data_IF_663570493662
#
_entry.id   IF_663570493662
#
_cell.length_a   1.000
_cell.length_b   1.000
_cell.length_c   1.000
_cell.angle_alpha   90.00
_cell.angle_beta   90.00
_cell.angle_gamma   90.00
#
_symmetry.space_group_name_H-M   'P 1'
#
loop_
_entity.id
_entity.type
_entity.pdbx_description
1 polymer ?
#
# COMPACT_ATOMS: atom_id res chain seq x y z
N UNK A 1 -2.38 4.03 -33.85
CA UNK A 1 -2.48 5.22 -32.29
C UNK A 1 -1.76 4.56 -31.34
N UNK A 2 -0.34 5.08 -30.99
CA UNK A 2 0.36 4.23 -30.14
C UNK A 2 0.08 5.33 -28.70
N UNK A 3 -0.16 4.69 -27.78
CA UNK A 3 0.18 5.09 -26.27
C UNK A 3 1.48 5.63 -26.16
N UNK A 4 1.65 6.78 -26.82
CA UNK A 4 3.46 7.18 -26.02
C UNK A 4 3.11 7.25 -24.67
N UNK A 5 2.75 6.53 -23.47
CA UNK A 5 2.76 6.94 -22.21
C UNK A 5 3.22 6.18 -21.56
N UNK A 6 4.90 6.67 -21.14
CA UNK A 6 5.65 5.73 -20.11
C UNK A 6 5.66 7.01 -19.08
N UNK A 7 4.91 7.20 -18.05
CA UNK A 7 4.97 7.31 -16.92
C UNK A 7 5.99 6.95 -16.03
N UNK A 8 5.90 5.73 -16.50
CA UNK A 8 6.92 4.32 -15.25
C UNK A 8 8.46 4.76 -15.72
N UNK A 9 9.24 5.06 -14.76
CA UNK A 9 10.72 4.87 -15.20
C UNK A 9 11.10 3.63 -15.71
N UNK A 10 11.70 3.65 -16.82
CA UNK A 10 12.37 2.46 -17.27
C UNK A 10 13.46 1.60 -16.27
N UNK A 11 14.09 2.70 -15.60
CA UNK A 11 15.01 1.88 -14.13
C UNK A 11 14.07 0.79 -13.21
N UNK A 12 12.46 0.91 -13.23
CA UNK A 12 12.04 -0.20 -12.50
C UNK A 12 11.71 -1.27 -12.95
N UNK A 13 11.98 -1.55 -14.52
CA UNK A 13 11.28 -2.37 -15.03
C UNK A 13 11.59 -3.89 -14.24
N UNK A 14 12.98 -3.95 -14.17
CA UNK A 14 13.72 -5.23 -13.33
C UNK A 14 13.09 -5.71 -12.00
N UNK A 15 12.33 -4.55 -11.58
CA UNK A 15 11.92 -4.38 -10.67
C UNK A 15 10.04 -4.88 -10.44
N UNK A 16 9.64 -4.48 -11.84
CA UNK A 16 7.84 -5.57 -11.96
C UNK A 16 8.55 -6.65 -11.79
N UNK A 17 8.47 -7.87 -11.07
CA UNK A 17 8.45 -9.17 -11.04
C UNK A 17 7.15 -9.94 -10.71
N UNK A 18 6.74 -10.98 -11.29
CA UNK A 18 5.30 -10.96 -10.72
C UNK A 18 5.79 -12.58 -9.77
N UNK A 19 4.92 -12.47 -9.13
CA UNK A 19 4.93 -13.49 -7.89
C UNK A 19 3.91 -14.21 -8.27
N UNK A 20 3.95 -15.45 -7.39
CA UNK A 20 2.60 -16.44 -6.98
C UNK A 20 2.76 -16.08 -5.33
N UNK A 21 1.38 -15.45 -4.65
CA UNK A 21 1.33 -15.59 -2.89
C UNK A 21 -0.20 -15.80 -2.68
N UNK A 22 0.04 -16.64 -1.87
CA UNK A 22 -1.33 -17.05 -0.88
C UNK A 22 -1.23 -15.95 0.36
N UNK A 23 -2.24 -15.66 0.11
CA UNK A 23 -3.10 -14.59 0.92
C UNK A 23 -3.31 -15.26 2.35
N UNK A 24 -2.86 -14.44 2.72
CA UNK A 24 -3.60 -14.24 4.98
C UNK A 24 -4.93 -13.95 4.86
N UNK A 25 -5.08 -13.99 6.41
CA UNK A 25 -6.33 -13.04 6.72
C UNK A 25 -7.89 -13.46 6.11
N UNK A 26 -7.69 -14.96 5.85
CA UNK A 26 -8.86 -15.83 5.88
C UNK A 26 -9.97 -16.04 6.95
N UNK A 27 -10.65 -16.24 6.99
CA UNK A 27 -11.58 -17.05 8.36
C UNK A 27 -10.91 -18.51 8.34
N UNK A 28 -10.93 -18.53 9.77
CA UNK A 28 -10.74 -20.16 10.63
C UNK A 28 -11.40 -20.26 10.76
N UNK A 29 -11.56 -22.26 10.57
CA UNK A 29 -13.07 -22.46 10.98
C UNK A 29 -12.86 -23.79 11.96
N UNK A 30 -13.55 -24.15 12.84
CA UNK A 30 -13.42 -25.95 13.50
C UNK A 30 -14.16 -26.54 12.60
N UNK A 31 -13.48 -28.06 13.00
CA UNK A 31 -14.47 -29.50 12.24
C UNK A 31 -16.07 -29.37 11.86
N UNK A 32 -16.45 -28.54 12.85
CA UNK A 32 -18.33 -28.07 12.54
C UNK A 32 -18.35 -26.78 11.80
N UNK A 33 -17.42 -26.24 10.75
CA UNK A 33 -17.56 -25.12 9.92
C UNK A 33 -18.36 -24.23 11.06
N UNK A 34 -17.51 -24.19 12.17
CA UNK A 34 -17.77 -22.43 13.24
C UNK A 34 -16.95 -21.52 12.60
N UNK A 35 -17.34 -20.42 12.89
CA UNK A 35 -16.25 -19.43 12.17
C UNK A 35 -15.56 -19.17 13.79
N UNK A 36 -14.27 -18.98 14.13
CA UNK A 36 -13.34 -18.94 15.35
C UNK A 36 -12.83 -17.51 15.29
N UNK A 37 -11.65 -17.44 13.93
CA UNK A 37 -10.97 -15.92 14.10
C UNK A 37 -10.40 -15.83 12.49
N UNK A 38 -9.82 -14.69 12.76
CA UNK A 38 -8.62 -14.54 10.87
C UNK A 38 -7.95 -15.90 11.20
N UNK A 39 -7.73 -16.35 10.33
CA UNK A 39 -6.08 -17.63 10.31
C UNK A 39 -5.10 -16.41 10.25
N UNK A 40 -4.16 -16.53 10.33
CA UNK A 40 -2.52 -16.23 10.74
C UNK A 40 -1.65 -17.52 10.54
N UNK A 41 -0.93 -17.15 9.95
CA UNK A 41 0.70 -17.96 9.88
C UNK A 41 1.70 -17.45 10.80
N UNK A 42 1.67 -18.19 11.81
CA UNK A 42 2.68 -17.67 13.34
C UNK A 42 4.31 -17.12 12.95
N UNK A 43 4.37 -17.61 11.90
CA UNK A 43 5.91 -17.18 11.20
C UNK A 43 5.71 -15.90 10.51
N UNK A 44 4.64 -15.08 9.72
CA UNK A 44 4.35 -14.58 9.27
C UNK A 44 3.90 -12.94 9.75
N UNK A 45 4.71 -11.51 9.31
CA UNK A 45 4.41 -10.34 10.38
C UNK A 45 2.99 -10.09 10.58
N UNK A 46 2.34 -9.96 11.33
CA UNK A 46 1.25 -9.65 12.03
C UNK A 46 0.82 -8.15 11.47
N UNK A 47 -0.19 -7.79 10.68
CA UNK A 47 -0.83 -5.81 10.41
C UNK A 47 -1.90 -6.23 10.82
N UNK A 48 -2.74 -7.13 11.78
CA UNK A 48 -4.25 -6.25 12.56
C UNK A 48 -3.94 -6.86 13.80
N UNK A 49 -4.36 -6.59 14.39
CA UNK A 49 -5.09 -6.18 16.25
C UNK A 49 -4.92 -4.94 17.10
N UNK A 50 -4.80 -5.28 18.16
CA UNK A 50 -4.86 -3.92 18.83
C UNK A 50 -3.89 -3.02 18.41
N UNK A 51 -4.24 -1.57 18.72
CA UNK A 51 -2.98 -0.67 18.67
C UNK A 51 -1.72 -0.67 19.80
N UNK A 52 -0.38 -0.65 18.83
CA UNK A 52 0.60 -0.84 19.62
C UNK A 52 1.83 0.18 18.42
N UNK A 53 2.86 0.44 19.30
CA UNK A 53 4.33 0.79 18.78
C UNK A 53 4.54 -0.06 17.37
N UNK A 54 4.50 -1.38 17.73
CA UNK A 54 5.20 -2.13 17.26
C UNK A 54 4.21 -2.24 15.90
N UNK A 55 3.17 -2.80 16.48
CA UNK A 55 2.21 -2.73 14.76
C UNK A 55 2.10 -1.64 13.69
N UNK A 56 2.71 -0.16 14.30
CA UNK A 56 2.78 1.04 13.59
C UNK A 56 4.31 1.23 12.90
N UNK A 57 4.83 0.52 13.75
CA UNK A 57 6.20 0.38 13.40
C UNK A 57 5.78 -0.88 11.98
N UNK A 58 5.51 -1.24 11.76
CA UNK A 58 5.34 -2.65 11.19
C UNK A 58 4.52 -1.84 9.28
N UNK A 59 3.44 -1.26 9.92
CA UNK A 59 2.97 -0.57 8.75
C UNK A 59 3.36 0.26 8.49
N UNK A 60 4.31 1.12 9.44
CA UNK A 60 5.27 2.40 8.49
C UNK A 60 6.17 1.59 7.67
N UNK A 61 6.92 0.93 8.04
CA UNK A 61 8.05 -0.23 7.11
C UNK A 61 7.60 -0.31 5.68
N UNK A 62 6.22 -0.67 5.69
CA UNK A 62 5.97 -0.80 4.45
C UNK A 62 6.12 0.31 3.18
N UNK A 63 5.81 1.29 3.88
CA UNK A 63 5.46 2.68 3.02
C UNK A 63 6.77 3.85 3.39
N UNK A 64 7.53 3.45 4.06
CA UNK A 64 8.75 3.97 4.18
C UNK A 64 9.37 5.00 3.33
N UNK A 65 9.29 4.98 1.96
CA UNK A 65 9.39 5.78 0.92
C UNK A 65 8.68 6.73 0.79
N UNK A 66 8.88 8.09 1.04
CA UNK A 66 8.11 8.96 1.17
C UNK A 66 7.98 9.72 -0.17
N UNK A 67 9.08 9.53 -0.61
CA UNK A 67 9.34 9.74 -2.62
C UNK A 67 10.52 9.22 -2.92
N UNK A 68 10.70 8.97 -4.48
CA UNK A 68 11.95 8.39 -4.99
C UNK A 68 12.34 9.89 -5.98
N UNK A 69 13.60 10.15 -5.97
CA UNK A 69 14.63 10.86 -6.73
C UNK A 69 14.59 10.24 -8.41
N UNK A 70 13.93 10.92 -9.54
CA UNK A 70 14.23 10.73 -10.65
C UNK A 70 15.35 12.00 -11.13
N UNK A 71 15.65 11.59 -12.18
CA UNK A 71 16.75 12.43 -13.46
C UNK A 71 16.43 12.44 -14.25
N UNK A 72 17.34 13.12 -15.43
CA UNK A 72 17.52 12.98 -16.90
C UNK A 72 16.75 12.13 -17.76
N UNK A 73 16.65 11.36 -18.60
CA UNK A 73 15.77 10.99 -19.35
C UNK A 73 14.68 10.41 -18.90
N UNK A 74 14.68 9.78 -17.56
CA UNK A 74 13.37 9.63 -16.41
C UNK A 74 13.01 10.64 -15.69
N UNK A 75 13.53 11.45 -15.63
CA UNK A 75 12.30 12.76 -15.17
C UNK A 75 12.06 13.56 -16.50
N UNK A 76 11.98 13.48 -17.49
CA UNK A 76 11.71 14.15 -18.34
C UNK A 76 10.48 14.40 -18.44
N UNK A 77 9.19 13.55 -18.51
CA UNK A 77 7.95 13.49 -18.60
C UNK A 77 6.81 14.35 -16.92
N UNK A 78 7.60 14.12 -16.02
CA UNK A 78 7.36 14.83 -14.93
C UNK A 78 8.47 16.12 -14.70
N UNK A 79 8.63 16.46 -14.96
CA UNK A 79 9.42 18.18 -14.92
C UNK A 79 8.96 18.97 -14.86
N UNK A 80 8.68 20.09 -14.01
CA UNK A 80 7.68 21.01 -14.22
C UNK A 80 6.45 20.82 -13.32
N UNK A 81 6.09 19.61 -13.02
CA UNK A 81 4.70 18.76 -12.77
C UNK A 81 4.76 18.22 -11.45
N UNK A 82 5.92 18.52 -10.42
CA UNK A 82 6.13 17.95 -9.51
C UNK A 82 7.89 19.02 -8.40
N UNK A 83 8.02 18.84 -7.03
CA UNK A 83 8.89 19.66 -6.61
C UNK A 83 10.54 19.30 -7.43
N UNK A 84 11.28 19.86 -8.07
CA UNK A 84 12.07 20.39 -8.02
C UNK A 84 13.04 20.22 -7.17
N UNK A 85 14.72 19.70 -6.85
CA UNK A 85 15.53 20.15 -6.04
C UNK A 85 16.70 20.17 -6.96
N UNK A 86 17.79 20.71 -5.95
CA UNK A 86 19.36 20.88 -6.74
C UNK A 86 19.78 20.02 -7.11
N UNK A 87 20.77 19.97 -8.46
CA UNK A 87 21.40 18.93 -9.36
C UNK A 87 20.29 18.58 -10.11
N UNK A 88 18.88 19.33 -10.69
CA UNK A 88 18.28 18.62 -11.59
C UNK A 88 17.40 17.12 -10.88
N UNK A 89 17.36 16.93 -10.09
CA UNK A 89 16.80 15.60 -9.30
C UNK A 89 14.52 16.31 -9.71
N UNK A 90 13.74 15.25 -9.28
CA UNK A 90 12.60 15.83 -9.81
C UNK A 90 11.75 14.22 -8.40
N UNK A 91 11.03 14.58 -7.76
CA UNK A 91 10.72 13.90 -6.49
C UNK A 91 9.29 13.44 -7.38
N UNK A 92 9.02 12.14 -7.17
CA UNK A 92 7.71 11.46 -6.84
C UNK A 92 7.28 10.30 -5.80
N UNK A 93 6.03 10.10 -6.00
CA UNK A 93 5.43 9.41 -5.21
C UNK A 93 5.20 7.97 -6.11
N UNK A 94 5.70 6.69 -5.54
CA UNK A 94 5.25 5.87 -6.32
C UNK A 94 3.47 5.42 -5.61
N UNK A 95 2.75 4.72 -6.61
CA UNK A 95 0.97 4.82 -6.07
C UNK A 95 1.12 3.23 -4.92
N UNK A 96 1.42 2.49 -5.02
CA UNK A 96 1.43 1.50 -4.20
C UNK A 96 2.23 2.10 -3.20
N UNK A 97 3.22 2.85 -2.34
CA UNK A 97 3.37 3.26 -1.03
C UNK A 97 1.88 4.41 -0.63
N UNK A 98 1.43 4.59 -1.87
CA UNK A 98 0.52 6.30 -0.94
C UNK A 98 -0.62 5.25 -0.94
N UNK A 99 -1.00 4.04 -1.29
CA UNK A 99 -2.14 3.21 -1.29
C UNK A 99 -1.90 2.31 0.06
N UNK A 100 -0.78 2.19 0.30
CA UNK A 100 -0.42 1.77 1.67
C UNK A 100 -0.83 2.51 2.59
N UNK A 101 0.22 4.21 2.38
CA UNK A 101 -0.68 4.90 3.39
C UNK A 101 -1.85 5.04 3.85
N UNK A 102 -2.66 4.94 2.59
CA UNK A 102 -4.26 5.63 2.85
C UNK A 102 -4.90 4.52 3.26
N UNK A 103 -5.01 3.32 3.21
CA UNK A 103 -5.30 1.88 4.04
C UNK A 103 -4.56 1.99 5.94
N UNK A 104 -3.62 2.54 5.96
CA UNK A 104 -2.68 2.41 7.61
C UNK A 104 -3.44 3.53 7.97
N UNK A 105 -4.34 5.16 7.50
CA UNK A 105 -5.05 6.17 7.68
C UNK A 105 -6.27 5.73 8.04
N UNK A 106 -7.03 4.82 7.34
CA UNK A 106 -8.42 4.24 7.31
C UNK A 106 -8.15 2.98 8.45
N UNK A 107 -7.30 2.20 8.49
CA UNK A 107 -6.85 1.86 10.02
C UNK A 107 -7.13 2.25 11.09
N UNK A 108 -6.05 3.42 11.02
CA UNK A 108 -5.72 4.49 12.57
C UNK A 108 -7.55 5.10 12.66
N UNK A 109 -8.18 5.33 12.18
CA UNK A 109 -9.50 6.30 11.86
C UNK A 109 -10.23 5.13 12.45
N UNK A 110 -10.26 3.89 12.40
CA UNK A 110 -11.33 3.07 13.00
C UNK A 110 -11.22 3.06 14.33
N UNK A 111 -10.13 3.46 14.95
CA UNK A 111 -9.32 3.29 16.48
C UNK A 111 -9.06 4.89 17.00
N UNK A 112 -10.06 5.58 17.16
CA UNK A 112 -10.38 6.87 17.66
C UNK A 112 -9.95 7.51 18.97
N UNK A 113 -10.41 6.14 19.62
CA UNK A 113 -10.05 5.98 21.19
C UNK A 113 -8.24 6.09 21.67
N UNK A 114 -7.98 5.58 20.52
CA UNK A 114 -6.16 5.20 20.58
C UNK A 114 -5.48 6.31 19.68
N UNK A 115 -6.06 6.51 18.15
CA UNK A 115 -5.33 7.59 17.49
C UNK A 115 -5.52 8.57 17.73
N UNK A 116 -4.90 9.74 18.13
CA UNK A 116 -5.49 10.88 18.14
C UNK A 116 -4.83 11.62 17.02
N UNK A 117 -5.29 12.10 15.72
CA UNK A 117 -5.01 12.79 14.59
C UNK A 117 -5.39 14.06 14.84
N UNK A 118 -4.38 14.89 14.45
CA UNK A 118 -4.25 16.38 14.55
C UNK A 118 -4.51 17.38 13.75
N UNK A 119 -5.05 16.42 12.30
CA UNK A 119 -5.85 17.65 11.60
C UNK A 119 -7.16 18.24 12.07
N UNK A 120 -7.20 19.23 11.53
CA UNK A 120 -8.95 19.59 12.14
C UNK A 120 -10.07 19.48 10.91
N UNK A 121 -10.83 19.55 11.42
CA UNK A 121 -11.69 19.22 10.48
C UNK A 121 -12.27 20.18 10.09
N UNK A 122 -12.59 20.24 8.44
CA UNK A 122 -13.01 18.72 7.87
C UNK A 122 -11.60 18.37 7.12
N UNK A 123 -10.30 18.96 7.48
CA UNK A 123 -9.50 18.20 6.40
C UNK A 123 -9.17 16.91 6.92
N UNK A 124 -9.20 16.60 7.95
CA UNK A 124 -9.42 14.57 8.49
C UNK A 124 -10.78 14.29 7.66
N UNK A 125 -11.49 14.27 8.01
CA UNK A 125 -12.64 13.77 6.90
C UNK A 125 -12.28 13.42 5.72
N UNK A 126 -12.07 14.90 5.11
CA UNK A 126 -11.45 14.89 3.42
C UNK A 126 -10.43 14.12 2.90
N UNK A 127 -9.15 13.58 4.01
CA UNK A 127 -8.39 13.02 3.85
C UNK A 127 -9.27 11.23 3.82
N UNK A 128 -9.70 11.25 4.77
CA UNK A 128 -10.14 9.72 4.64
C UNK A 128 -10.63 9.19 3.58
N UNK A 129 -11.79 10.02 2.82
CA UNK A 129 -12.77 9.75 2.35
C UNK A 129 -11.80 9.91 0.71
N UNK A 130 -10.99 10.63 0.91
CA UNK A 130 -10.21 10.18 -0.61
C UNK A 130 -9.24 9.21 -0.33
N UNK A 131 -8.79 8.58 0.58
CA UNK A 131 -7.90 7.30 0.75
C UNK A 131 -9.29 6.53 0.43
N UNK A 132 -10.13 6.53 0.67
CA UNK A 132 -11.25 5.55 0.42
C UNK A 132 -11.33 5.42 -1.03
N UNK A 133 -11.73 6.38 -1.95
CA UNK A 133 -11.51 6.41 -3.41
C UNK A 133 -10.54 6.07 -3.74
N UNK A 134 -8.92 6.53 -3.99
CA UNK A 134 -8.05 5.87 -3.99
C UNK A 134 -7.86 4.35 -4.11
N UNK A 135 -8.05 3.91 -2.74
CA UNK A 135 -7.85 2.49 -2.24
C UNK A 135 -9.14 1.97 -3.46
N UNK A 136 -10.08 2.20 -3.69
CA UNK A 136 -11.23 1.80 -4.27
C UNK A 136 -10.13 1.82 -5.87
N UNK A 137 -10.41 2.69 -6.45
CA UNK A 137 -9.81 2.84 -7.88
C UNK A 137 -8.68 1.74 -8.21
N UNK A 138 -7.39 1.57 -6.95
CA UNK A 138 -6.58 0.85 -7.14
C UNK A 138 -6.96 -0.93 -6.91
N UNK A 139 -8.16 -0.97 -6.58
CA UNK A 139 -8.57 -2.27 -5.99
C UNK A 139 -8.69 -2.90 -7.46
N UNK A 140 -9.90 -1.57 -8.19
CA UNK A 140 -10.36 -1.88 -9.81
C UNK A 140 -9.25 -1.87 -10.59
N UNK A 141 -7.96 -0.89 -10.36
CA UNK A 141 -7.03 -0.72 -11.38
C UNK A 141 -6.45 -2.69 -11.53
N UNK A 142 -5.90 -2.77 -10.47
CA UNK A 142 -5.27 -4.47 -10.38
C UNK A 142 -6.52 -5.61 -10.80
N UNK A 143 -7.60 -5.20 -10.55
CA UNK A 143 -8.67 -6.30 -11.46
C UNK A 143 -8.43 -7.73 -10.93
N UNK A 144 -8.05 -8.28 -9.38
CA UNK A 144 -7.48 -9.41 -9.44
C UNK A 144 -8.85 -10.48 -9.62
N UNK A 145 -8.94 -11.70 -10.52
CA UNK A 145 -9.40 -12.52 -11.07
C UNK A 145 -8.68 -13.89 -10.72
N UNK A 146 -8.48 -14.20 -9.52
CA UNK A 146 -8.06 -15.05 -8.31
C UNK A 146 -10.06 -15.81 -7.98
N UNK A 147 -10.15 -17.18 -7.90
CA UNK A 147 -11.46 -17.25 -7.74
C UNK A 147 -11.14 -17.82 -6.13
N UNK A 148 -12.32 -17.23 -5.49
CA UNK A 148 -12.46 -17.30 -4.26
C UNK A 148 -13.22 -18.45 -3.81
N UNK A 149 -13.00 -19.63 -3.08
CA UNK A 149 -14.14 -20.86 -2.62
C UNK A 149 -15.17 -20.01 -1.97
N UNK A 150 -16.19 -20.35 -1.69
CA UNK A 150 -17.18 -19.84 -0.98
C UNK A 150 -17.46 -20.89 0.04
N UNK A 151 -17.24 -20.76 1.26
CA UNK A 151 -17.51 -21.87 2.49
C UNK A 151 -18.78 -21.66 3.02
N UNK A 152 -19.34 -22.61 3.68
CA UNK A 152 -20.63 -22.13 4.32
C UNK A 152 -20.70 -22.39 5.77
N UNK A 153 -20.52 -21.09 6.84
CA UNK A 153 -20.66 -21.36 7.87
C UNK A 153 -21.64 -21.30 8.83
N UNK A 154 -21.61 -22.32 9.59
CA UNK A 154 -22.64 -22.98 10.71
C UNK A 154 -23.48 -21.89 11.29
N UNK A 155 -22.18 -20.99 11.88
CA UNK A 155 -22.99 -20.49 12.99
C UNK A 155 -23.55 -18.90 12.57
N UNK A 156 -23.15 -18.45 12.19
CA UNK A 156 -23.13 -17.18 10.81
C UNK A 156 -24.52 -17.39 10.19
N UNK A 157 -24.81 -18.99 9.88
CA UNK A 157 -25.80 -19.09 8.86
C UNK A 157 -25.53 -18.82 7.51
N UNK A 158 -24.41 -18.52 6.76
CA UNK A 158 -24.13 -17.35 5.64
C UNK A 158 -23.16 -18.34 5.06
N UNK A 159 -22.83 -17.66 3.59
CA UNK A 159 -21.65 -18.19 2.64
C UNK A 159 -20.65 -17.09 3.10
N UNK A 160 -19.39 -17.59 3.37
CA UNK A 160 -17.82 -16.61 3.48
C UNK A 160 -17.16 -17.25 2.23
N UNK A 161 -16.34 -16.05 2.01
CA UNK A 161 -14.83 -16.32 0.92
C UNK A 161 -14.41 -16.68 1.98
N UNK A 162 -13.33 -17.95 0.87
CA UNK A 162 -11.78 -18.12 1.54
C UNK A 162 -10.96 -16.68 0.72
N UNK A 163 -10.25 -16.66 1.39
CA UNK A 163 -8.98 -15.85 0.58
C UNK A 163 -7.80 -16.74 0.61
N UNK A 164 -7.76 -17.81 1.19
CA UNK A 164 -6.30 -18.54 1.50
C UNK A 164 -6.13 -19.13 -0.13
N UNK A 165 -6.32 -18.82 -1.26
CA UNK A 165 -5.86 -18.90 -2.21
C UNK A 165 -4.63 -18.33 -3.30
N UNK A 166 -4.13 -19.25 -4.26
CA UNK A 166 -2.87 -18.34 -4.94
C UNK A 166 -3.22 -17.35 -5.66
N UNK A 167 -2.73 -16.03 -5.29
CA UNK A 167 -3.09 -14.94 -5.92
C UNK A 167 -1.44 -14.77 -7.31
N UNK A 168 -1.48 -13.57 -8.31
CA UNK A 168 -0.70 -13.34 -8.76
C UNK A 168 -0.49 -11.85 -9.22
N UNK A 169 0.63 -11.66 -7.75
CA UNK A 169 0.93 -9.97 -7.49
C UNK A 169 2.04 -9.79 -8.47
N UNK A 170 2.35 -8.20 -8.09
CA UNK A 170 3.37 -7.63 -8.08
C UNK A 170 4.67 -7.95 -7.02
N UNK A 171 5.78 -8.20 -7.52
CA UNK A 171 6.84 -8.55 -6.54
C UNK A 171 6.77 -6.87 -5.32
N UNK A 172 6.02 -6.98 -4.55
CA UNK A 172 6.37 -5.82 -3.64
C UNK A 172 7.74 -5.41 -2.83
N UNK A 173 8.26 -6.66 -2.20
CA UNK A 173 9.27 -6.16 -2.04
C UNK A 173 10.35 -5.56 -3.00
N UNK A 174 10.34 -6.49 -4.16
CA UNK A 174 11.78 -5.80 -5.07
C UNK A 174 11.23 -4.75 -5.52
N UNK A 175 9.85 -4.12 -5.98
CA UNK A 175 9.60 -2.41 -5.98
C UNK A 175 10.53 -1.66 -5.06
N UNK A 176 9.96 -1.95 -3.88
CA UNK A 176 10.32 -1.55 -2.56
C UNK A 176 11.63 -1.20 -2.22
N UNK A 177 12.65 -2.26 -2.52
CA UNK A 177 14.27 -2.59 -2.77
C UNK A 177 14.39 -1.64 -3.81
N UNK A 178 13.85 -1.30 -4.99
CA UNK A 178 14.13 -0.23 -6.08
C UNK A 178 13.80 1.01 -5.67
N UNK A 179 12.63 0.83 -4.88
CA UNK A 179 12.63 2.50 -4.27
C UNK A 179 13.40 2.56 -3.03
N UNK A 180 13.84 2.13 -2.47
CA UNK A 180 14.12 2.75 -1.34
C UNK A 180 16.03 2.70 -1.48
N UNK A 181 16.34 2.66 -2.51
CA UNK A 181 17.93 3.00 -2.97
C UNK A 181 17.49 4.50 -4.03
N UNK A 182 16.40 4.81 -4.27
CA UNK A 182 16.13 6.11 -4.83
C UNK A 182 15.71 7.18 -4.05
N UNK A 183 15.88 6.82 -2.82
CA UNK A 183 14.99 7.75 -1.40
C UNK A 183 15.17 8.96 -1.91
N UNK A 184 13.88 9.93 -1.67
CA UNK A 184 14.35 11.59 -2.03
C UNK A 184 15.51 11.79 -0.52
N UNK A 185 15.21 11.20 0.42
CA UNK A 185 16.13 12.00 1.37
C UNK A 185 17.49 11.65 1.55
N UNK A 186 17.70 11.22 0.11
CA UNK A 186 18.96 10.77 0.12
C UNK A 186 19.65 12.31 -0.98
N UNK A 187 19.02 13.15 -1.22
CA UNK A 187 19.42 14.50 -1.98
C UNK A 187 18.79 15.74 -1.15
N UNK A 188 19.69 16.70 -1.13
CA UNK A 188 19.26 17.80 -0.08
C UNK A 188 17.96 18.45 -0.97
N UNK A 189 16.98 18.96 -0.14
CA UNK A 189 15.62 19.83 -0.41
C UNK A 189 16.10 21.15 -0.75
N UNK A 190 15.67 22.05 -1.62
CA UNK A 190 15.78 23.48 -1.32
C UNK A 190 15.52 23.93 0.04
N UNK A 191 16.62 24.60 0.40
CA UNK A 191 17.14 25.39 1.90
C UNK A 191 14.93 26.25 2.47
N UNK A 192 14.28 26.42 1.33
CA UNK A 192 12.98 27.29 1.01
C UNK A 192 12.00 26.22 1.69
N UNK A 193 11.90 24.88 2.15
CA UNK A 193 11.19 24.07 2.76
C UNK A 193 11.49 23.55 4.06
N UNK A 194 10.89 24.05 5.09
CA UNK A 194 11.15 23.14 6.46
C UNK A 194 10.41 21.96 5.98
N UNK A 195 11.21 20.73 6.30
CA UNK A 195 10.46 19.44 6.39
C UNK A 195 9.61 19.18 7.87
#
# INVERSE_FOLDING_TARGET
MGWRGFWIPSSVQPAIEIQRVRFEGTLDFDENSTLIQTFWDPDSPRYTGEPSDELDARWKSLYRVDGIDLRGVEAQTIRGKTFEKPGGWSIVSLDVFHQIHCLNMVRQALRPDYYTRHDPEPAYTIHINHCLDHLRQAVMCHSDVTPLPVLWAEKEDRPLNDFQVEHTCRNFWKVREWALERDAHRHPYNDRHPG
#
